data_IF_105464177444
#
_entry.id   IF_105464177444
#
_cell.length_a   1.000
_cell.length_b   1.000
_cell.length_c   1.000
_cell.angle_alpha   90.00
_cell.angle_beta   90.00
_cell.angle_gamma   90.00
#
_symmetry.space_group_name_H-M   'P 1'
#
loop_
_entity.id
_entity.type
_entity.pdbx_description
1 polymer ?
#
# COMPACT_ATOMS: atom_id res chain seq x y z
N UNK A 1 -28.48 12.93 -42.12
CA UNK A 1 -27.35 13.47 -41.00
C UNK A 1 -27.21 12.53 -40.02
N UNK A 2 -25.50 12.69 -40.69
CA UNK A 2 -24.83 11.89 -39.62
C UNK A 2 -24.89 11.92 -37.95
N UNK A 3 -25.68 10.89 -37.59
CA UNK A 3 -25.59 11.04 -36.13
C UNK A 3 -23.77 10.76 -35.35
N UNK A 4 -23.54 11.91 -35.21
CA UNK A 4 -22.14 11.88 -34.64
C UNK A 4 -22.57 10.97 -32.92
N UNK A 5 -21.90 9.54 -33.18
CA UNK A 5 -21.75 9.05 -32.10
C UNK A 5 -20.40 9.74 -31.19
N UNK A 6 -20.54 10.45 -29.84
CA UNK A 6 -19.90 10.63 -28.96
C UNK A 6 -19.35 9.60 -28.16
N UNK A 7 -18.42 8.90 -29.00
CA UNK A 7 -17.80 7.68 -28.16
C UNK A 7 -17.25 8.70 -27.10
N UNK A 8 -17.53 8.61 -25.81
CA UNK A 8 -17.01 8.94 -24.59
C UNK A 8 -16.60 7.54 -24.15
N UNK A 9 -14.95 8.08 -24.52
CA UNK A 9 -13.63 7.59 -24.09
C UNK A 9 -13.75 7.45 -22.40
N UNK A 10 -14.37 6.10 -21.70
CA UNK A 10 -13.92 6.74 -20.33
C UNK A 10 -12.37 6.41 -20.39
N UNK A 11 -11.72 7.18 -20.01
CA UNK A 11 -10.13 7.01 -19.78
C UNK A 11 -10.55 6.74 -17.95
N UNK A 12 -10.03 5.34 -17.97
CA UNK A 12 -10.13 4.44 -16.81
C UNK A 12 -8.84 5.15 -16.46
N UNK A 13 -9.01 5.88 -15.01
CA UNK A 13 -7.97 6.30 -14.77
C UNK A 13 -7.18 5.61 -13.79
N UNK A 14 -5.65 5.20 -13.83
CA UNK A 14 -4.97 4.46 -13.48
C UNK A 14 -4.20 5.19 -12.30
N UNK A 15 -4.54 4.42 -11.02
CA UNK A 15 -5.04 5.20 -9.52
C UNK A 15 -3.36 4.93 -8.78
N UNK A 16 -1.96 4.26 -10.08
CA UNK A 16 -1.13 4.11 -9.51
C UNK A 16 0.00 4.94 -10.52
N UNK A 17 -0.73 5.62 -11.74
CA UNK A 17 -0.21 6.58 -11.98
C UNK A 17 0.74 7.74 -11.73
N UNK A 18 1.07 7.92 -10.82
CA UNK A 18 1.82 8.74 -9.74
C UNK A 18 3.04 7.74 -9.23
N UNK A 19 2.75 6.32 -9.06
CA UNK A 19 4.12 5.63 -8.58
C UNK A 19 4.23 5.23 -9.81
N UNK A 20 4.32 5.09 -11.04
CA UNK A 20 4.71 5.02 -12.25
C UNK A 20 5.66 6.07 -12.82
N UNK A 21 5.40 7.36 -12.44
CA UNK A 21 5.98 8.67 -12.03
C UNK A 21 7.08 8.40 -11.12
N UNK A 22 7.32 7.82 -10.09
CA UNK A 22 8.40 7.28 -8.90
C UNK A 22 7.95 8.26 -7.95
N UNK A 23 6.65 8.41 -7.53
CA UNK A 23 6.27 8.79 -6.33
C UNK A 23 5.68 7.34 -5.32
N UNK A 24 5.77 7.63 -4.15
CA UNK A 24 5.54 6.39 -3.11
C UNK A 24 4.05 7.16 -2.74
N UNK A 25 3.59 6.24 -1.64
CA UNK A 25 2.21 6.39 -0.96
C UNK A 25 2.72 6.52 0.61
N UNK A 26 2.85 7.61 0.98
CA UNK A 26 3.02 8.00 2.76
C UNK A 26 1.43 7.84 3.25
N UNK A 27 1.62 6.47 4.29
CA UNK A 27 0.02 6.67 4.73
C UNK A 27 0.28 6.89 6.12
N UNK A 28 -0.75 7.54 6.28
CA UNK A 28 -1.08 8.81 7.75
C UNK A 28 0.13 9.54 8.15
N UNK A 29 0.23 10.58 7.24
CA UNK A 29 1.36 11.66 6.92
C UNK A 29 1.40 12.43 8.09
N UNK A 30 2.16 12.38 8.83
CA UNK A 30 2.66 13.70 9.77
C UNK A 30 3.73 14.77 8.71
N UNK A 31 2.71 15.93 8.26
CA UNK A 31 4.08 16.34 6.82
C UNK A 31 4.49 17.54 8.00
N UNK A 32 4.53 18.05 9.19
CA UNK A 32 5.43 18.97 9.85
C UNK A 32 7.01 18.27 10.07
N UNK A 33 6.69 16.71 10.68
CA UNK A 33 7.87 15.83 11.26
C UNK A 33 8.47 15.25 10.21
N UNK A 34 7.48 15.03 8.65
CA UNK A 34 7.82 14.65 7.36
C UNK A 34 7.88 12.54 7.76
N UNK A 35 7.03 12.42 8.60
CA UNK A 35 7.17 10.75 8.84
C UNK A 35 5.99 10.36 8.32
N UNK A 36 5.65 8.84 8.30
CA UNK A 36 4.42 8.23 7.74
C UNK A 36 4.52 6.66 8.54
N UNK A 37 3.56 6.11 8.74
CA UNK A 37 3.65 4.79 9.27
C UNK A 37 3.58 3.76 8.48
N UNK A 38 3.44 4.14 7.06
CA UNK A 38 4.37 3.08 6.37
C UNK A 38 4.14 3.99 4.94
N UNK A 39 4.98 3.44 4.36
CA UNK A 39 5.28 3.99 3.01
C UNK A 39 5.31 2.56 1.90
N UNK A 40 4.68 2.98 0.19
CA UNK A 40 4.08 2.16 -0.01
C UNK A 40 4.41 2.84 -1.25
N UNK A 41 5.45 1.91 -1.90
CA UNK A 41 5.88 2.15 -3.62
C UNK A 41 5.66 0.67 -4.40
N UNK A 42 5.35 1.22 -6.34
CA UNK A 42 5.10 0.05 -6.71
C UNK A 42 5.46 -0.14 -7.95
N UNK A 43 6.18 -1.54 -8.09
CA UNK A 43 6.96 -1.16 -9.27
C UNK A 43 6.07 -2.22 -10.50
N UNK A 44 5.50 -1.91 -11.70
CA UNK A 44 4.92 -2.97 -13.06
C UNK A 44 6.23 -3.83 -13.30
N UNK A 45 5.26 -5.32 -13.04
CA UNK A 45 5.70 -6.79 -13.71
C UNK A 45 4.98 -6.76 -14.83
N UNK A 46 3.55 -6.33 -15.09
CA UNK A 46 2.76 -6.56 -16.54
C UNK A 46 2.02 -5.51 -16.53
N UNK A 47 1.14 -5.46 -17.19
CA UNK A 47 0.08 -4.65 -17.70
C UNK A 47 -1.39 -4.81 -16.89
N UNK A 48 -1.42 -3.45 -15.97
CA UNK A 48 -2.19 -3.91 -14.68
C UNK A 48 -2.06 -4.75 -13.60
N UNK A 49 -0.48 -5.14 -13.44
CA UNK A 49 -0.10 -5.72 -12.43
C UNK A 49 0.88 -4.88 -11.49
N UNK A 50 0.94 -5.15 -10.29
CA UNK A 50 2.18 -4.14 -9.67
C UNK A 50 2.56 -5.30 -8.66
N UNK A 51 4.04 -5.29 -7.99
CA UNK A 51 4.79 -5.94 -7.15
C UNK A 51 4.99 -4.43 -5.89
N UNK A 52 4.07 -4.47 -4.87
CA UNK A 52 3.67 -3.51 -3.80
C UNK A 52 5.02 -3.93 -2.98
N UNK A 53 5.80 -2.87 -2.63
CA UNK A 53 6.49 -3.14 -1.52
C UNK A 53 6.54 -1.70 -0.62
N UNK A 54 6.24 -2.31 0.45
CA UNK A 54 5.23 -1.98 1.59
C UNK A 54 6.56 -1.87 3.14
N UNK A 55 6.77 -0.77 3.04
CA UNK A 55 7.45 -0.35 4.59
C UNK A 55 6.79 0.03 5.55
N UNK A 56 6.39 -0.49 6.59
CA UNK A 56 5.83 -0.34 7.86
C UNK A 56 6.47 -0.47 9.17
N UNK A 57 6.06 0.41 9.75
CA UNK A 57 6.17 0.90 11.44
C UNK A 57 5.57 -0.36 11.88
N UNK A 58 5.96 -1.34 13.14
CA UNK A 58 4.77 -2.60 13.80
C UNK A 58 5.21 -2.42 14.90
N UNK A 59 6.20 -1.49 15.43
CA UNK A 59 6.14 -1.19 16.68
C UNK A 59 7.01 0.02 16.89
N UNK A 60 7.49 0.48 18.11
CA UNK A 60 8.00 1.99 18.64
C UNK A 60 9.75 1.58 18.23
N UNK A 61 10.07 0.70 18.00
CA UNK A 61 11.16 0.31 17.77
C UNK A 61 11.56 -0.20 16.49
N UNK A 62 11.04 -1.08 15.84
CA UNK A 62 10.48 -1.90 14.62
C UNK A 62 10.13 -1.68 13.58
N UNK A 63 10.69 -2.24 12.19
CA UNK A 63 9.60 -1.57 10.94
C UNK A 63 10.06 -3.04 10.09
N UNK A 64 8.81 -3.28 9.57
CA UNK A 64 8.42 -4.74 8.72
C UNK A 64 8.74 -3.65 7.05
N UNK A 65 9.43 -4.37 6.28
CA UNK A 65 9.43 -4.32 4.90
C UNK A 65 8.68 -5.60 3.84
N UNK A 66 7.57 -5.70 3.29
CA UNK A 66 6.95 -6.61 2.58
C UNK A 66 7.15 -6.41 1.18
N UNK A 67 6.92 -7.35 0.48
CA UNK A 67 6.59 -7.45 -0.96
C UNK A 67 4.95 -8.61 -1.38
N UNK A 68 4.33 -7.84 -2.10
CA UNK A 68 2.90 -8.03 -1.96
C UNK A 68 2.59 -8.17 -3.86
N UNK A 69 1.77 -8.72 -4.24
CA UNK A 69 1.56 -8.77 -5.95
C UNK A 69 0.30 -8.31 -5.49
N UNK A 70 -0.23 -7.04 -6.50
CA UNK A 70 -1.45 -6.33 -6.54
C UNK A 70 -1.85 -6.42 -7.83
N UNK A 71 -2.95 -6.37 -8.16
CA UNK A 71 -3.60 -5.50 -9.74
C UNK A 71 -5.00 -4.98 -9.71
N UNK A 72 -4.49 -4.05 -10.73
CA UNK A 72 -6.04 -3.12 -11.11
C UNK A 72 -7.10 -3.86 -11.07
N UNK A 73 -8.17 -3.25 -10.81
CA UNK A 73 -9.32 -3.45 -10.75
C UNK A 73 -10.20 -2.04 -11.07
N UNK A 74 -10.27 -1.52 -12.62
CA UNK A 74 -10.80 -0.05 -12.62
C UNK A 74 -10.52 0.81 -11.81
N UNK A 75 -10.67 1.44 -11.15
CA UNK A 75 -10.07 2.40 -9.60
C UNK A 75 -9.19 2.30 -8.57
N UNK A 76 -9.10 0.83 -8.69
CA UNK A 76 -9.29 0.39 -7.34
C UNK A 76 -8.19 -0.61 -7.68
N UNK A 77 -6.68 -0.72 -6.37
CA UNK A 77 -5.70 -1.41 -6.28
C UNK A 77 -5.67 -2.60 -5.58
N UNK A 78 -5.84 -3.84 -6.07
CA UNK A 78 -6.09 -5.39 -5.31
C UNK A 78 -5.35 -5.90 -5.06
N UNK A 79 -5.44 -6.60 -3.90
CA UNK A 79 -4.35 -7.59 -3.60
C UNK A 79 -4.88 -8.70 -2.09
N UNK A 80 -4.16 -9.98 -2.36
CA UNK A 80 -4.60 -10.90 -0.88
C UNK A 80 -3.89 -10.78 -0.30
N UNK A 81 -4.29 -10.46 0.96
CA UNK A 81 -3.78 -10.87 2.02
C UNK A 81 -3.14 -12.19 2.51
N UNK A 82 -1.67 -12.90 2.71
CA UNK A 82 -0.65 -14.00 2.43
C UNK A 82 -0.14 -13.85 3.53
N UNK A 83 0.00 -14.81 4.28
CA UNK A 83 0.72 -15.00 5.60
C UNK A 83 1.91 -15.33 4.82
N UNK A 84 2.24 -15.94 4.07
CA UNK A 84 3.73 -16.13 3.12
C UNK A 84 4.55 -14.95 2.95
N UNK A 85 3.85 -13.83 2.77
CA UNK A 85 4.18 -12.44 2.47
C UNK A 85 5.09 -11.92 3.72
N UNK A 86 4.11 -12.11 4.51
CA UNK A 86 4.49 -11.85 6.08
C UNK A 86 5.49 -12.58 6.75
N UNK A 87 5.78 -13.66 6.47
CA UNK A 87 6.67 -14.47 6.53
C UNK A 87 8.02 -14.52 6.24
N UNK A 88 7.70 -13.61 4.36
CA UNK A 88 9.07 -13.76 4.00
C UNK A 88 9.50 -12.42 4.05
N UNK A 89 8.70 -11.47 4.85
CA UNK A 89 9.37 -10.27 5.11
C UNK A 89 10.55 -10.02 5.69
N UNK A 90 11.37 -8.29 5.74
CA UNK A 90 12.59 -8.42 6.74
C UNK A 90 12.00 -7.34 7.97
N UNK A 91 13.03 -7.98 8.79
CA UNK A 91 12.61 -7.10 9.62
C UNK A 91 13.62 -5.78 10.26
N UNK A 92 13.16 -4.71 10.62
CA UNK A 92 14.65 -4.41 11.11
C UNK A 92 14.09 -3.22 12.39
N UNK A 93 14.84 -3.33 13.64
CA UNK A 93 14.82 -2.80 14.75
C UNK A 93 16.02 -2.06 14.73
N UNK A 94 15.52 -0.95 15.31
CA UNK A 94 16.62 0.73 15.19
C UNK A 94 17.13 0.81 13.75
N UNK A 95 16.55 0.40 12.83
CA UNK A 95 17.36 0.65 11.17
C UNK A 95 18.31 -0.07 11.13
N UNK A 96 18.76 -1.52 11.88
CA UNK A 96 19.21 -2.45 11.96
C UNK A 96 18.61 -3.73 11.71
N UNK A 97 19.18 -4.46 10.71
CA UNK A 97 18.36 -5.77 9.96
C UNK A 97 18.55 -6.65 10.72
N UNK A 98 17.41 -7.69 11.35
CA UNK A 98 17.19 -8.75 12.34
C UNK A 98 17.76 -9.47 11.29
N UNK A 99 18.75 -10.92 12.09
CA UNK A 99 19.41 -11.72 11.88
C UNK A 99 17.89 -12.74 11.63
N UNK A 100 18.13 -13.82 10.70
CA UNK A 100 16.72 -15.07 10.29
C UNK A 100 16.24 -15.28 11.32
N UNK A 101 16.85 -16.07 12.77
CA UNK A 101 16.74 -16.50 14.11
C UNK A 101 15.92 -15.36 15.02
N UNK A 102 16.56 -13.80 14.81
CA UNK A 102 15.94 -12.88 15.64
C UNK A 102 14.35 -12.18 15.21
N UNK A 103 14.49 -12.18 13.85
CA UNK A 103 12.97 -12.36 12.65
C UNK A 103 12.01 -13.31 12.69
N UNK A 104 12.46 -14.42 12.75
CA UNK A 104 11.12 -15.35 12.19
C UNK A 104 10.18 -15.15 13.80
N UNK A 105 10.55 -15.14 15.48
CA UNK A 105 9.37 -15.07 16.46
C UNK A 105 8.35 -13.94 16.06
N UNK A 106 8.94 -12.36 15.02
CA UNK A 106 8.41 -11.64 15.10
C UNK A 106 7.25 -11.74 13.61
N UNK A 107 7.75 -12.33 12.60
CA UNK A 107 7.26 -12.77 11.75
C UNK A 107 5.99 -13.60 11.49
N UNK A 108 6.27 -14.49 12.57
CA UNK A 108 5.36 -15.65 12.90
C UNK A 108 4.06 -14.63 13.83
N UNK A 109 4.50 -13.58 14.80
CA UNK A 109 3.27 -13.07 15.07
C UNK A 109 2.90 -11.88 14.02
N UNK A 110 3.12 -11.44 13.35
CA UNK A 110 2.49 -10.67 12.05
C UNK A 110 1.33 -11.47 11.72
N UNK A 111 2.57 -12.53 10.80
CA UNK A 111 1.05 -13.82 9.99
C UNK A 111 -0.27 -14.12 11.12
N UNK A 112 0.24 -14.21 12.40
CA UNK A 112 -1.09 -14.42 13.24
C UNK A 112 -2.07 -13.29 13.15
N UNK A 113 -1.17 -12.19 13.18
CA UNK A 113 -2.31 -10.77 13.25
C UNK A 113 -2.96 -10.68 12.05
N UNK A 114 -2.34 -11.08 11.33
CA UNK A 114 -3.02 -11.14 9.58
C UNK A 114 -4.33 -11.91 9.08
N UNK A 115 -4.14 -12.72 10.13
CA UNK A 115 -5.14 -14.27 9.82
C UNK A 115 -6.76 -14.12 9.29
N UNK A 116 -7.18 -13.01 10.14
CA UNK A 116 -8.60 -12.61 10.24
C UNK A 116 -8.82 -12.08 8.50
N UNK A 117 -7.86 -11.71 8.24
CA UNK A 117 -7.91 -11.50 6.87
C UNK A 117 -7.34 -12.65 5.66
N UNK A 118 -6.79 -13.22 6.23
CA UNK A 118 -5.80 -14.24 5.42
C UNK A 118 -6.71 -15.11 3.96
N UNK A 119 -5.97 -14.65 2.91
CA UNK A 119 -6.93 -14.96 1.69
C UNK A 119 -7.99 -14.74 1.18
N UNK A 120 -8.55 -13.41 1.23
CA UNK A 120 -9.11 -12.03 1.40
C UNK A 120 -9.15 -11.08 0.38
N UNK A 121 -9.90 -11.04 -0.96
CA UNK A 121 -8.77 -9.86 -1.76
C UNK A 121 -9.37 -8.36 -0.82
N UNK A 122 -8.19 -7.74 -0.97
CA UNK A 122 -8.30 -6.27 0.01
C UNK A 122 -8.07 -5.73 -1.35
N UNK A 123 -9.05 -4.62 -1.21
CA UNK A 123 -9.11 -3.39 -2.49
C UNK A 123 -8.87 -1.88 -2.13
N UNK A 124 -7.89 -1.55 -2.33
CA UNK A 124 -7.80 0.44 -2.15
C UNK A 124 -7.96 1.06 -3.45
N UNK A 125 -9.24 2.20 -2.88
CA UNK A 125 -9.40 3.17 -3.67
C UNK A 125 -9.11 4.55 -3.17
N UNK A 126 -8.64 5.50 -3.97
CA UNK A 126 -7.83 6.65 -3.69
C UNK A 126 -9.11 8.00 -3.77
N UNK A 127 -9.08 8.02 -3.04
CA UNK A 127 -10.12 9.43 -3.33
C UNK A 127 -9.78 10.56 -2.57
N UNK A 128 -9.58 11.48 -3.37
CA UNK A 128 -8.98 12.53 -3.17
C UNK A 128 -9.48 13.72 -2.14
N UNK A 129 -9.10 14.24 -1.33
CA UNK A 129 -9.48 14.91 0.11
C UNK A 129 -8.54 15.52 0.05
N UNK A 130 -8.96 16.99 -0.02
CA UNK A 130 -8.22 18.32 -0.20
C UNK A 130 -6.83 18.19 -0.51
N UNK A 131 -5.59 18.72 -0.64
CA UNK A 131 -4.39 18.16 -1.12
C UNK A 131 -3.63 16.87 -1.30
N UNK A 132 -4.66 15.87 -0.39
CA UNK A 132 -4.09 14.58 -0.19
C UNK A 132 -5.06 13.34 -0.76
N UNK A 133 -5.42 12.15 -0.06
CA UNK A 133 -5.99 11.39 -0.70
C UNK A 133 -6.64 9.99 0.58
N UNK A 134 -7.93 9.57 0.85
CA UNK A 134 -8.64 9.08 1.37
C UNK A 134 -8.52 7.52 0.48
N UNK A 135 -7.76 6.84 1.51
CA UNK A 135 -7.68 5.22 1.07
C UNK A 135 -8.83 4.60 1.57
N UNK A 136 -10.07 4.11 0.78
CA UNK A 136 -11.15 3.62 1.02
C UNK A 136 -10.91 2.28 0.90
N UNK A 137 -11.17 1.41 1.64
CA UNK A 137 -10.78 0.01 1.77
C UNK A 137 -11.88 -0.99 2.00
N UNK A 138 -11.94 -1.97 0.65
CA UNK A 138 -12.91 -3.17 1.14
C UNK A 138 -12.08 -4.28 1.40
N UNK A 139 -12.88 -5.50 2.04
CA UNK A 139 -12.20 -6.63 1.87
C UNK A 139 -13.52 -7.35 1.57
N UNK A 140 -13.14 -8.43 1.08
CA UNK A 140 -13.99 -9.55 0.32
C UNK A 140 -15.24 -8.33 -0.19
N UNK A 141 -15.18 -7.82 -0.96
CA UNK A 141 -15.89 -6.61 -1.85
C UNK A 141 -16.86 -6.48 -0.46
N UNK A 142 -16.60 -6.13 0.53
CA UNK A 142 -17.16 -5.13 1.66
C UNK A 142 -16.44 -3.96 2.24
N UNK A 143 -16.87 -3.11 1.91
CA UNK A 143 -16.58 -1.79 2.47
C UNK A 143 -16.06 -1.36 3.80
N UNK A 144 -15.27 -1.35 4.06
CA UNK A 144 -15.08 -0.97 5.92
C UNK A 144 -14.46 0.36 6.39
N UNK A 145 -15.53 1.42 6.19
CA UNK A 145 -15.07 2.45 6.53
C UNK A 145 -14.40 2.47 8.04
N UNK A 146 -14.06 1.91 8.57
CA UNK A 146 -13.38 1.52 10.10
C UNK A 146 -11.25 1.48 9.59
N UNK A 147 -11.39 1.23 8.11
CA UNK A 147 -10.36 1.24 7.97
C UNK A 147 -9.67 1.97 6.90
N UNK A 148 -10.60 3.13 6.68
CA UNK A 148 -10.10 4.30 5.78
C UNK A 148 -8.82 5.32 6.32
N UNK A 149 -8.04 5.39 5.49
CA UNK A 149 -6.71 6.43 6.17
C UNK A 149 -6.26 6.68 4.63
N UNK A 150 -5.75 8.14 6.06
CA UNK A 150 -5.12 9.64 4.96
C UNK A 150 -4.00 9.25 3.86
N UNK A 151 -3.72 9.81 2.47
CA UNK A 151 -2.84 8.88 2.08
C UNK A 151 -2.01 10.54 0.94
N UNK A 152 -0.50 10.82 1.10
CA UNK A 152 -0.32 11.52 0.77
C UNK A 152 0.71 10.93 -0.31
N UNK A 153 0.76 11.35 -1.57
CA UNK A 153 1.63 11.32 -2.57
C UNK A 153 2.68 12.00 -2.12
N UNK A 154 3.99 11.29 -2.14
CA UNK A 154 5.50 11.91 -2.02
C UNK A 154 6.45 11.34 -2.66
N UNK A 155 7.41 12.43 -3.42
CA UNK A 155 8.62 11.91 -3.86
C UNK A 155 9.83 11.35 -3.22
N UNK A 156 10.67 10.44 -3.78
CA UNK A 156 11.98 10.20 -2.80
C UNK A 156 12.29 11.16 -1.87
N UNK A 157 12.70 12.59 -2.91
CA UNK A 157 13.30 13.80 -2.38
C UNK A 157 12.94 14.21 -1.34
N UNK A 158 11.58 13.86 -1.35
CA UNK A 158 10.95 15.11 -0.12
C UNK A 158 11.06 14.56 1.33
N UNK A 159 11.92 13.31 1.53
CA UNK A 159 12.52 13.24 2.81
C UNK A 159 11.65 12.86 3.73
N UNK A 160 10.66 12.07 3.43
CA UNK A 160 9.59 11.08 4.53
C UNK A 160 10.29 9.83 4.95
N UNK A 161 10.00 9.35 6.02
CA UNK A 161 10.68 8.08 6.59
C UNK A 161 9.54 7.93 7.19
N UNK A 162 9.87 6.16 7.51
CA UNK A 162 8.92 5.80 8.37
C UNK A 162 9.20 5.32 9.69
N UNK A 163 8.53 6.23 10.81
CA UNK A 163 9.50 6.21 12.11
C UNK A 163 8.17 4.79 13.21
N UNK A 164 8.48 4.20 13.50
CA UNK A 164 7.95 3.67 14.48
C UNK A 164 7.85 4.13 15.87
#
# INVERSE_FOLDING_TARGET
MPLLELLFAVTMINPLARAEAGQMQCYRPDVTNKTCQSIASYVRVSSGSYDNLALVAISSDATLETHTPVVLRRDAVCGFVRAKDMLAGTVRRHGNLLTPDAAEPVLQKIAQAVAPFADKEVCTRYVPSGADFTAKISVAGTYRPDQDVKVKWIAPSDGYIVVP
#
